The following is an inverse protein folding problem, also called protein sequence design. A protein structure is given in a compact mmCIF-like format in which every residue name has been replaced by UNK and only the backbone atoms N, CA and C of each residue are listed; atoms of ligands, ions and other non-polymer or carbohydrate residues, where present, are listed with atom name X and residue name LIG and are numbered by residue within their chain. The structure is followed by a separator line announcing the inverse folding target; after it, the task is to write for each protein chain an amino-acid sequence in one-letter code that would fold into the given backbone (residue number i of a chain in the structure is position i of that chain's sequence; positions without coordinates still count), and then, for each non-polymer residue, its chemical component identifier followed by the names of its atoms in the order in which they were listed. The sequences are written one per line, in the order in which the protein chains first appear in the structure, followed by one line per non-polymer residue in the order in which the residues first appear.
data_IF_801905897739
#
_entry.id   IF_801905897739
#
_cell.length_a   1.000
_cell.length_b   1.000
_cell.length_c   1.000
_cell.angle_alpha   90.00
_cell.angle_beta   90.00
_cell.angle_gamma   90.00
#
_symmetry.space_group_name_H-M   'P 1'
#
loop_
_entity.id
_entity.type
_entity.pdbx_description
1 polymer ?
#
# COMPACT_ATOMS: atom_id res chain seq x y z
N UNK A 1 17.79 17.70 27.83
CA UNK A 1 16.70 17.56 28.08
C UNK A 1 16.15 17.91 26.34
N UNK A 2 16.12 16.36 26.07
CA UNK A 2 15.39 15.61 26.51
C UNK A 2 16.02 14.17 25.32
N UNK A 3 16.39 12.82 26.07
CA UNK A 3 16.72 11.76 25.36
C UNK A 3 15.57 11.36 24.66
N UNK A 4 16.07 11.18 22.63
CA UNK A 4 15.40 11.02 21.62
C UNK A 4 15.85 9.13 21.70
N UNK A 5 15.09 8.63 22.77
CA UNK A 5 15.00 6.81 22.77
C UNK A 5 15.23 6.05 20.66
N UNK A 6 15.89 5.46 20.62
CA UNK A 6 16.09 5.45 19.24
C UNK A 6 14.68 4.46 18.44
N UNK A 7 13.50 4.75 18.98
CA UNK A 7 12.64 3.95 18.72
C UNK A 7 11.19 5.43 17.40
N UNK A 8 12.16 6.17 17.98
CA UNK A 8 11.50 7.13 17.16
C UNK A 8 11.75 8.14 15.94
N UNK A 9 12.91 7.54 15.45
CA UNK A 9 13.90 7.81 13.99
C UNK A 9 12.58 7.41 13.16
N UNK A 10 11.88 6.78 12.80
CA UNK A 10 11.01 5.90 12.16
C UNK A 10 9.66 6.74 12.19
N UNK A 11 9.22 7.61 13.23
CA UNK A 11 7.85 8.49 13.23
C UNK A 11 8.09 9.81 11.83
N UNK A 12 7.43 9.64 11.18
CA UNK A 12 7.74 10.73 9.55
C UNK A 12 7.90 10.79 8.71
N UNK A 13 8.81 8.92 8.93
CA UNK A 13 9.51 8.47 7.36
C UNK A 13 8.05 7.86 6.66
N UNK A 14 8.35 7.62 5.57
CA UNK A 14 7.27 7.04 4.37
C UNK A 14 8.43 5.79 3.61
N UNK A 15 7.58 5.00 4.09
CA UNK A 15 8.05 3.29 3.28
C UNK A 15 7.04 3.23 2.53
N UNK A 16 7.67 3.51 1.39
CA UNK A 16 6.85 2.63 -0.28
C UNK A 16 5.53 3.79 -0.13
N UNK A 17 4.35 3.30 0.31
CA UNK A 17 2.90 4.04 0.27
C UNK A 17 2.55 4.00 1.87
N UNK A 18 3.24 4.10 2.55
CA UNK A 18 2.66 3.96 4.14
C UNK A 18 3.92 5.37 4.97
N UNK A 19 3.24 6.07 5.62
CA UNK A 19 3.40 6.93 6.14
C UNK A 19 3.54 6.71 7.63
N UNK A 20 4.40 6.82 8.31
CA UNK A 20 4.52 6.16 10.38
C UNK A 20 4.22 7.71 10.75
N UNK A 21 2.77 7.33 11.33
CA UNK A 21 2.29 8.88 12.35
C UNK A 21 2.56 8.54 13.49
N UNK A 22 2.49 7.51 14.69
CA UNK A 22 3.29 7.82 15.77
C UNK A 22 3.73 5.86 16.33
N UNK A 23 3.81 5.84 17.53
CA UNK A 23 4.11 4.56 18.07
C UNK A 23 3.02 4.36 19.05
N UNK A 24 2.35 3.26 18.63
CA UNK A 24 0.85 2.89 19.61
C UNK A 24 1.07 2.28 21.03
N UNK A 25 2.17 0.95 20.53
CA UNK A 25 1.97 0.25 21.62
C UNK A 25 3.05 -0.82 21.38
N UNK A 26 3.63 -1.91 22.14
CA UNK A 26 4.07 -2.70 22.21
C UNK A 26 3.83 -4.41 21.93
N UNK A 27 3.36 -5.09 21.27
CA UNK A 27 3.03 -6.28 20.82
C UNK A 27 3.60 -7.20 22.25
N UNK A 28 2.56 -8.32 22.31
CA UNK A 28 3.27 -9.32 23.17
C UNK A 28 4.64 -10.16 23.22
N UNK A 29 5.33 -9.93 22.09
CA UNK A 29 6.65 -9.96 21.53
C UNK A 29 7.53 -9.09 21.89
N UNK A 30 7.18 -7.69 22.31
CA UNK A 30 7.79 -6.82 22.68
C UNK A 30 8.16 -5.67 21.63
N UNK A 31 7.95 -6.09 20.29
CA UNK A 31 7.64 -5.38 18.97
C UNK A 31 7.20 -4.23 19.50
N UNK A 32 7.92 -3.05 18.82
CA UNK A 32 7.14 -1.93 18.70
C UNK A 32 6.58 -1.40 17.71
N UNK A 33 4.28 -1.58 17.87
CA UNK A 33 4.07 -1.09 16.82
C UNK A 33 3.78 0.30 16.64
N UNK A 34 3.78 0.32 15.17
CA UNK A 34 3.46 1.91 14.87
C UNK A 34 1.81 2.25 14.29
N UNK A 35 1.09 3.55 14.31
CA UNK A 35 0.26 3.79 13.70
C UNK A 35 0.68 4.34 12.30
N UNK A 36 0.29 3.87 11.07
CA UNK A 36 0.75 3.83 9.62
C UNK A 36 -0.29 4.55 9.03
N UNK A 37 -0.44 5.42 8.27
CA UNK A 37 -1.37 6.25 7.25
C UNK A 37 -1.37 5.18 5.86
N UNK A 38 -1.87 4.65 4.91
CA UNK A 38 -2.32 4.35 3.79
C UNK A 38 -1.97 5.92 2.74
N UNK A 39 -1.51 5.54 1.55
CA UNK A 39 -1.57 6.35 0.16
C UNK A 39 -3.45 6.50 0.09
N UNK A 40 -4.03 5.82 0.44
CA UNK A 40 -5.17 5.40 0.02
C UNK A 40 -6.67 6.09 1.05
N UNK A 41 -5.85 6.85 2.07
CA UNK A 41 -6.58 7.09 3.32
C UNK A 41 -6.43 6.06 4.98
N UNK A 42 -6.47 5.12 4.45
CA UNK A 42 -6.55 4.09 5.40
C UNK A 42 -5.60 4.49 6.98
N UNK A 43 -5.92 4.33 7.99
CA UNK A 43 -5.03 4.24 8.88
C UNK A 43 -4.79 2.74 9.44
N UNK A 44 -3.82 2.03 9.62
CA UNK A 44 -4.15 0.99 10.41
C UNK A 44 -1.92 0.40 11.06
N UNK A 45 -2.28 -0.67 12.02
CA UNK A 45 -1.32 -0.61 12.54
C UNK A 45 -0.22 -1.82 12.71
N UNK A 46 0.99 -1.68 12.20
CA UNK A 46 2.23 -2.17 12.27
C UNK A 46 3.18 -2.12 12.96
N UNK A 47 3.79 -3.44 13.20
CA UNK A 47 5.40 -3.48 13.77
C UNK A 47 6.07 -2.81 13.01
N UNK A 48 7.59 -2.39 13.69
CA UNK A 48 8.50 -1.89 12.91
C UNK A 48 9.46 -2.30 11.93
N UNK A 49 9.17 -4.03 11.93
CA UNK A 49 9.68 -4.87 11.08
C UNK A 49 9.20 -5.03 10.10
N UNK A 50 7.64 -5.03 9.94
CA UNK A 50 6.88 -4.95 9.02
C UNK A 50 6.87 -3.83 7.78
N UNK A 51 6.95 -2.63 8.87
CA UNK A 51 7.08 -1.56 8.12
C UNK A 51 8.65 -1.25 7.16
N UNK A 52 9.30 -1.78 7.99
CA UNK A 52 11.68 -2.04 7.33
C UNK A 52 11.07 -3.07 5.66
N UNK A 53 9.84 -3.64 5.90
CA UNK A 53 10.04 -5.24 4.56
C UNK A 53 9.35 -4.67 3.38
N UNK A 54 10.37 -4.44 2.22
CA UNK A 54 9.91 -4.19 1.13
C UNK A 54 8.55 -4.26 0.21
N UNK A 55 8.05 -6.09 1.06
CA UNK A 55 6.99 -6.81 0.33
C UNK A 55 5.72 -5.96 1.18
N UNK A 56 5.87 -5.52 1.98
CA UNK A 56 4.45 -4.19 2.66
C UNK A 56 4.43 -2.96 2.27
N UNK A 57 3.72 -2.92 0.96
CA UNK A 57 3.91 -2.09 0.09
C UNK A 57 2.71 -1.04 0.40
N UNK A 58 1.42 -1.44 0.86
CA UNK A 58 0.07 -0.97 1.38
C UNK A 58 -0.84 -1.26 2.29
N UNK A 59 -1.85 -1.00 2.84
CA UNK A 59 -2.62 -1.68 3.82
C UNK A 59 -3.44 -3.15 2.98
N UNK A 60 -2.94 -3.18 2.09
CA UNK A 60 -3.61 -4.17 0.79
C UNK A 60 -5.07 -3.55 -0.23
N UNK A 61 -5.11 -2.58 0.01
CA UNK A 61 -5.94 -1.64 -0.48
C UNK A 61 -5.23 -1.58 -2.20
N UNK A 62 -4.02 -2.31 -2.78
CA UNK A 62 -3.59 -2.08 -4.26
C UNK A 62 -3.89 -3.05 -4.72
N UNK A 63 -3.98 -4.70 -3.63
CA UNK A 63 -4.59 -5.76 -4.42
C UNK A 63 -6.02 -5.62 -4.69
N UNK A 64 -6.88 -4.84 -3.77
CA UNK A 64 -8.39 -4.82 -4.68
C UNK A 64 -8.42 -4.07 -5.33
N UNK A 65 -7.61 -3.53 -5.59
CA UNK A 65 -7.95 -2.37 -6.83
C UNK A 65 -8.43 -3.43 -8.07
N UNK A 66 -9.74 -2.86 -8.72
CA UNK A 66 -10.26 -3.32 -10.01
C UNK A 66 -10.37 -2.13 -10.97
N UNK A 67 -10.71 -3.08 -12.07
CA UNK A 67 -10.60 -1.71 -13.91
C UNK A 67 -9.19 -1.20 -13.63
N UNK A 68 -9.29 -0.28 -14.40
CA UNK A 68 -7.88 0.63 -14.30
C UNK A 68 -7.25 1.21 -13.50
N UNK A 69 -7.43 0.68 -11.94
CA UNK A 69 -7.13 0.83 -10.69
C UNK A 69 -6.27 0.10 -10.73
N UNK A 70 -6.21 -1.27 -11.49
CA UNK A 70 -5.67 -2.42 -11.03
C UNK A 70 -4.34 -2.60 -12.05
N UNK A 71 -2.95 -2.67 -11.25
CA UNK A 71 -1.79 -2.61 -12.24
C UNK A 71 -2.02 -4.37 -13.09
N UNK A 72 -3.01 -4.66 -13.11
CA UNK A 72 -2.95 -6.08 -13.89
C UNK A 72 -4.31 -6.15 -14.66
N UNK A 73 -4.45 -5.32 -14.33
CA UNK A 73 -5.69 -4.71 -16.01
C UNK A 73 -5.61 -4.91 -16.84
N UNK A 74 -6.15 -5.40 -18.24
CA UNK A 74 -5.73 -5.71 -19.32
C UNK A 74 -7.35 -5.51 -20.74
N UNK A 75 -8.23 -4.17 -19.47
CA UNK A 75 -9.32 -3.61 -20.27
C UNK A 75 -8.83 -2.24 -20.20
N UNK A 76 -9.91 -1.73 -20.91
CA UNK A 76 -9.70 -0.13 -21.05
C UNK A 76 -10.77 0.57 -20.18
N UNK A 77 -10.52 1.46 -19.97
CA UNK A 77 -12.26 2.56 -19.20
C UNK A 77 -12.73 1.37 -18.65
N UNK A 78 -14.27 1.37 -19.09
CA UNK A 78 -15.44 0.67 -18.82
C UNK A 78 -15.11 -0.75 -19.34
N UNK A 79 -14.30 -1.09 -20.41
CA UNK A 79 -14.44 -2.21 -21.45
C UNK A 79 -13.66 -3.08 -20.65
N UNK A 80 -14.05 -4.72 -20.33
CA UNK A 80 -13.14 -5.53 -19.56
C UNK A 80 -12.14 -5.91 -20.75
N UNK A 81 -11.33 -7.25 -20.22
CA UNK A 81 -10.53 -7.65 -20.82
C UNK A 81 -10.85 -8.49 -21.85
N UNK A 82 -11.67 -9.23 -21.99
CA UNK A 82 -12.15 -10.12 -23.22
C UNK A 82 -12.63 -9.42 -24.27
N UNK A 83 -13.81 -8.45 -23.56
CA UNK A 83 -14.16 -7.32 -25.19
C UNK A 83 -13.42 -6.65 -25.67
N UNK A 84 -12.02 -6.16 -25.14
CA UNK A 84 -11.02 -5.50 -25.44
C UNK A 84 -9.93 -6.35 -26.21
N UNK A 85 -9.96 -7.13 -25.97
CA UNK A 85 -8.89 -8.91 -26.45
C UNK A 85 -9.94 -8.65 -28.27
N UNK A 86 -11.31 -8.91 -28.12
CA UNK A 86 -12.25 -8.65 -28.82
C UNK A 86 -12.25 -7.71 -29.95
N UNK A 87 -12.63 -6.60 -29.30
CA UNK A 87 -12.33 -5.27 -30.24
C UNK A 87 -10.80 -5.07 -31.48
N UNK A 88 -9.54 -5.71 -30.76
CA UNK A 88 -8.45 -5.68 -30.97
C UNK A 88 -8.24 -6.85 -31.96
N UNK A 89 -8.44 -7.92 -31.99
CA UNK A 89 -8.65 -8.85 -33.09
C UNK A 89 -9.53 -7.99 -34.24
N UNK A 90 -10.55 -8.07 -34.15
CA UNK A 90 -11.86 -7.64 -34.97
C UNK A 90 -11.43 -5.77 -35.49
N UNK A 91 -11.24 -5.22 -34.83
CA UNK A 91 -11.12 -3.64 -35.66
C UNK A 91 -10.09 -3.94 -37.03
N UNK A 92 -10.76 -4.83 -37.60
CA UNK A 92 -9.84 -3.74 -38.74
C UNK A 92 -9.47 -2.39 -38.86
N UNK A 93 -8.47 -2.13 -38.85
CA UNK A 93 -7.62 -0.60 -38.68
C UNK A 93 -8.18 0.01 -39.93
N UNK A 94 -9.06 0.69 -40.14
CA UNK A 94 -9.18 1.96 -41.02
C UNK A 94 -8.83 3.17 -41.31
#
# INVERSE_FOLDING_TARGET
MLDLSKGEDIIGSVFNMVTVIEKVSNDIWGNAVYLCRCECGKRFNRVSQSIRNPKVKSCGCWRKRRGENSSNWKGAGDLGSSYICHIKTHARVR
#
